data_IF_518544574536
#
_entry.id   IF_518544574536
#
_cell.length_a   1.000
_cell.length_b   1.000
_cell.length_c   1.000
_cell.angle_alpha   90.00
_cell.angle_beta   90.00
_cell.angle_gamma   90.00
#
_symmetry.space_group_name_H-M   'P 1'
#
loop_
_entity.id
_entity.type
_entity.pdbx_description
1 polymer ?
#
# COMPACT_ATOMS: atom_id res chain seq x y z
N UNK A 1 -0.05 -19.26 -3.42
CA UNK A 1 -0.70 -18.18 -2.37
C UNK A 1 -1.72 -19.10 -1.75
N UNK A 2 -2.07 -18.20 -0.59
CA UNK A 2 -2.78 -18.63 1.14
C UNK A 2 -4.10 -19.35 -0.01
N UNK A 3 -4.61 -18.55 -0.56
CA UNK A 3 -6.36 -18.69 -1.28
C UNK A 3 -6.60 -19.98 -1.72
N UNK A 4 -5.55 -20.60 -2.39
CA UNK A 4 -6.09 -21.93 -3.10
C UNK A 4 -5.84 -22.78 -1.64
N UNK A 5 -5.33 -23.24 -1.06
CA UNK A 5 -5.81 -23.96 0.55
C UNK A 5 -7.02 -24.04 1.20
N UNK A 6 -7.59 -22.21 1.46
CA UNK A 6 -8.90 -21.79 1.46
C UNK A 6 -10.24 -22.24 0.40
N UNK A 7 -9.68 -22.26 -0.75
CA UNK A 7 -10.78 -23.06 -1.48
C UNK A 7 -10.84 -24.20 -2.21
N UNK A 8 -9.50 -25.53 -2.04
CA UNK A 8 -9.59 -26.74 -1.48
C UNK A 8 -10.37 -26.70 -0.30
N UNK A 9 -10.19 -26.21 0.88
CA UNK A 9 -11.01 -26.30 2.08
C UNK A 9 -12.24 -25.95 1.79
N UNK A 10 -12.65 -25.43 0.91
CA UNK A 10 -14.13 -25.38 0.75
C UNK A 10 -14.81 -26.08 -0.17
N UNK A 11 -14.01 -26.57 -1.02
CA UNK A 11 -14.76 -27.83 -1.59
C UNK A 11 -14.34 -29.23 -0.92
N UNK A 12 -13.79 -29.26 -0.28
CA UNK A 12 -13.60 -30.44 0.59
C UNK A 12 -14.71 -30.68 1.52
N UNK A 13 -15.49 -29.27 2.12
CA UNK A 13 -16.34 -29.30 2.64
C UNK A 13 -17.64 -29.42 2.34
N UNK A 14 -18.23 -28.83 0.83
CA UNK A 14 -18.97 -29.55 -0.18
C UNK A 14 -18.93 -30.61 -0.03
N UNK A 15 -18.03 -31.48 -0.68
CA UNK A 15 -17.92 -32.82 -0.85
C UNK A 15 -18.25 -33.64 0.53
N UNK A 16 -18.17 -33.64 1.64
CA UNK A 16 -18.11 -34.00 2.79
C UNK A 16 -19.43 -33.52 3.28
N UNK A 17 -20.12 -32.48 3.29
CA UNK A 17 -21.56 -31.90 3.31
C UNK A 17 -22.40 -32.68 2.31
N UNK A 18 -22.11 -32.68 1.27
CA UNK A 18 -22.67 -33.88 0.11
C UNK A 18 -22.78 -35.53 0.70
N UNK A 19 -21.90 -35.99 1.05
CA UNK A 19 -21.59 -37.50 1.73
C UNK A 19 -22.01 -37.63 2.76
N UNK A 20 -22.65 -36.78 3.89
CA UNK A 20 -23.60 -36.67 4.97
C UNK A 20 -25.04 -36.32 4.91
N UNK A 21 -25.73 -35.80 3.60
CA UNK A 21 -26.79 -35.43 3.24
C UNK A 21 -27.33 -34.14 3.91
N UNK A 22 -26.30 -33.39 4.00
CA UNK A 22 -26.27 -31.99 4.41
C UNK A 22 -27.92 -30.93 3.81
N UNK A 23 -28.08 -30.52 4.40
CA UNK A 23 -29.20 -29.26 4.01
C UNK A 23 -28.86 -28.62 2.96
N UNK A 24 -30.00 -27.80 2.46
CA UNK A 24 -29.21 -26.36 1.55
C UNK A 24 -29.07 -25.64 2.69
N UNK A 25 -29.83 -25.76 3.57
CA UNK A 25 -29.19 -24.59 4.46
C UNK A 25 -27.54 -24.26 4.81
N UNK A 26 -27.18 -25.62 5.15
CA UNK A 26 -25.57 -25.36 5.83
C UNK A 26 -24.78 -25.60 4.31
N UNK A 27 -25.02 -25.60 2.80
CA UNK A 27 -24.62 -25.07 1.56
C UNK A 27 -24.47 -23.44 2.00
N UNK A 28 -25.46 -23.10 2.01
CA UNK A 28 -25.85 -21.73 1.83
C UNK A 28 -24.64 -21.24 3.30
N UNK A 29 -24.62 -21.63 4.26
CA UNK A 29 -23.97 -20.85 5.48
C UNK A 29 -22.59 -21.21 5.47
N UNK A 30 -21.83 -22.39 4.24
CA UNK A 30 -20.38 -22.40 3.87
C UNK A 30 -20.36 -21.28 3.04
N UNK A 31 -20.76 -21.03 1.93
CA UNK A 31 -21.12 -20.32 0.99
C UNK A 31 -20.93 -18.81 1.30
N UNK A 32 -21.76 -18.45 2.38
CA UNK A 32 -21.71 -16.99 2.81
C UNK A 32 -20.11 -17.16 3.66
N UNK A 33 -19.98 -18.15 4.35
CA UNK A 33 -18.26 -17.84 5.55
C UNK A 33 -17.73 -17.97 4.45
N UNK A 34 -17.60 -18.70 3.49
CA UNK A 34 -16.54 -19.01 2.40
C UNK A 34 -16.20 -17.25 1.48
N UNK A 35 -17.59 -16.21 0.92
CA UNK A 35 -17.49 -15.15 0.73
C UNK A 35 -17.22 -14.14 1.62
N UNK A 36 -17.31 -14.25 3.07
CA UNK A 36 -16.93 -13.26 3.93
C UNK A 36 -15.61 -13.06 4.20
N UNK A 37 -14.87 -14.33 3.80
CA UNK A 37 -13.48 -14.99 3.93
C UNK A 37 -12.71 -14.38 2.52
N UNK A 38 -13.14 -14.63 1.91
CA UNK A 38 -12.92 -13.89 0.43
C UNK A 38 -12.87 -12.53 0.44
N UNK A 39 -13.70 -11.83 0.86
CA UNK A 39 -13.90 -10.39 0.65
C UNK A 39 -12.84 -9.82 1.45
N UNK A 40 -12.88 -10.40 2.99
CA UNK A 40 -11.75 -9.86 4.20
C UNK A 40 -10.70 -10.41 3.38
N UNK A 41 -10.22 -11.45 2.72
CA UNK A 41 -8.68 -11.06 2.36
C UNK A 41 -8.48 -10.47 1.03
N UNK A 42 -9.65 -9.90 0.16
CA UNK A 42 -9.32 -8.81 -0.54
C UNK A 42 -9.41 -7.61 0.01
N UNK A 43 -9.73 -7.47 1.06
CA UNK A 43 -9.36 -5.76 1.71
C UNK A 43 -8.54 -5.89 3.21
N UNK A 44 -8.00 -6.93 3.48
CA UNK A 44 -6.66 -6.94 3.88
C UNK A 44 -5.55 -7.47 3.67
N UNK A 45 -4.90 -6.02 3.07
CA UNK A 45 -3.29 -6.40 2.66
C UNK A 45 -2.63 -6.86 3.49
N UNK A 46 -2.72 -7.08 4.75
CA UNK A 46 -1.91 -7.76 5.67
C UNK A 46 -1.88 -9.44 5.49
N UNK A 47 -3.08 -9.78 5.49
CA UNK A 47 -3.19 -11.10 4.92
C UNK A 47 -2.43 -11.88 3.51
N UNK A 48 -1.97 -11.18 2.88
CA UNK A 48 -1.45 -11.58 1.76
C UNK A 48 -2.04 -12.77 1.33
N UNK A 49 -3.71 -12.43 1.13
CA UNK A 49 -4.55 -13.28 0.52
C UNK A 49 -4.29 -13.99 -0.75
N UNK A 50 -4.37 -12.59 -1.93
CA UNK A 50 -4.30 -12.97 -3.12
C UNK A 50 -2.90 -12.46 -3.71
N UNK A 51 -2.60 -11.56 -3.13
CA UNK A 51 -0.55 -10.68 -3.08
C UNK A 51 -0.11 -10.88 -1.84
N UNK A 52 1.06 -11.41 -2.33
CA UNK A 52 2.06 -11.07 -0.75
C UNK A 52 3.01 -9.75 -1.14
N UNK A 53 1.82 -8.99 -0.13
CA UNK A 53 2.67 -7.50 0.04
C UNK A 53 3.55 -7.07 0.54
N UNK A 54 4.71 -6.64 0.63
CA UNK A 54 5.73 -6.07 1.99
C UNK A 54 4.93 -5.38 2.90
N UNK A 55 4.40 -5.62 4.03
CA UNK A 55 3.43 -4.60 5.08
C UNK A 55 4.52 -4.50 5.94
N UNK A 56 5.67 -4.65 6.27
CA UNK A 56 7.05 -4.56 7.68
C UNK A 56 8.02 -5.06 7.22
N UNK A 57 9.34 -4.60 7.72
CA UNK A 57 10.41 -4.71 7.34
C UNK A 57 10.86 -5.06 8.76
N UNK A 58 11.42 -6.65 8.76
CA UNK A 58 11.73 -7.84 9.99
C UNK A 58 13.38 -7.19 10.37
N UNK A 59 13.23 -6.28 11.34
CA UNK A 59 14.39 -5.78 11.92
C UNK A 59 14.34 -5.46 13.58
N UNK A 60 15.65 -5.72 14.04
CA UNK A 60 15.78 -5.45 15.45
C UNK A 60 16.25 -4.00 15.87
N UNK A 61 16.48 -2.91 14.77
CA UNK A 61 16.54 -1.42 14.92
C UNK A 61 15.31 -1.23 15.03
N UNK A 62 15.25 0.08 15.45
CA UNK A 62 14.06 1.38 15.53
C UNK A 62 14.14 2.19 14.55
N UNK A 63 13.68 1.29 13.63
CA UNK A 63 13.24 2.01 12.05
C UNK A 63 11.72 1.69 11.71
N UNK A 64 11.28 2.76 10.92
CA UNK A 64 10.00 3.24 10.19
C UNK A 64 9.98 3.60 8.48
N UNK A 65 9.10 2.99 7.75
CA UNK A 65 8.93 3.72 6.61
C UNK A 65 7.79 4.26 6.61
N UNK A 66 7.85 6.06 6.17
CA UNK A 66 7.06 7.02 6.46
C UNK A 66 6.68 6.52 4.65
N UNK A 67 5.18 6.49 4.24
CA UNK A 67 5.06 6.35 3.16
C UNK A 67 3.49 7.06 2.82
N UNK A 68 3.55 7.62 1.58
CA UNK A 68 2.28 8.61 0.89
C UNK A 68 1.77 8.38 0.02
N UNK A 69 0.75 8.21 -0.05
CA UNK A 69 -0.33 7.73 -1.50
C UNK A 69 -1.17 9.03 -1.87
N UNK A 70 -1.21 8.95 -3.26
CA UNK A 70 -1.96 10.06 -3.88
C UNK A 70 -1.81 11.11 -3.97
N UNK A 71 -0.59 11.47 -4.17
CA UNK A 71 0.30 12.58 -4.32
C UNK A 71 1.18 12.63 -6.12
N UNK A 72 1.87 13.55 -6.46
CA UNK A 72 1.72 14.86 -6.15
C UNK A 72 0.61 15.60 -5.76
N UNK A 73 0.47 16.46 -4.94
CA UNK A 73 -0.67 17.24 -5.06
C UNK A 73 -0.08 18.71 -4.33
N UNK A 74 -0.62 20.19 -4.58
CA UNK A 74 -0.76 21.34 -3.81
C UNK A 74 0.08 20.87 -2.69
N UNK A 75 -0.26 20.07 -1.60
CA UNK A 75 0.15 20.16 -0.68
C UNK A 75 1.79 19.31 -0.18
N UNK A 76 2.20 18.43 -1.04
CA UNK A 76 3.21 17.53 -1.10
C UNK A 76 4.24 18.46 -1.09
N UNK A 77 4.59 19.96 -1.19
CA UNK A 77 5.78 20.36 -1.46
C UNK A 77 6.14 21.04 0.12
N UNK A 78 5.28 21.29 0.88
CA UNK A 78 5.05 21.26 2.65
C UNK A 78 5.10 19.77 3.22
N UNK A 79 5.34 19.10 2.91
CA UNK A 79 5.55 17.19 3.40
C UNK A 79 7.11 17.54 2.93
N UNK A 80 7.78 17.45 2.05
CA UNK A 80 9.04 17.73 1.68
C UNK A 80 9.88 18.51 2.41
N UNK A 81 9.47 19.69 2.48
CA UNK A 81 9.74 20.56 3.55
C UNK A 81 10.35 20.25 4.75
N UNK A 82 8.83 19.94 5.39
CA UNK A 82 9.07 18.85 6.68
C UNK A 82 10.27 17.92 6.79
N UNK A 83 9.91 17.23 6.04
CA UNK A 83 11.20 15.67 5.68
C UNK A 83 11.80 16.27 5.96
N UNK A 84 12.38 16.96 4.95
CA UNK A 84 13.98 17.84 4.82
C UNK A 84 14.55 18.34 5.99
N UNK A 85 13.55 19.36 6.87
CA UNK A 85 13.86 19.99 8.29
C UNK A 85 14.20 18.59 8.98
N UNK A 86 13.68 17.28 8.88
CA UNK A 86 14.01 16.28 9.80
C UNK A 86 15.37 15.92 9.00
N UNK A 87 15.66 15.83 8.39
CA UNK A 87 16.53 14.96 7.70
C UNK A 87 15.99 13.50 7.52
N UNK A 88 14.65 13.23 6.96
CA UNK A 88 13.78 12.27 7.03
C UNK A 88 13.93 11.43 5.41
N UNK A 89 13.74 10.58 4.96
CA UNK A 89 13.44 10.03 3.77
C UNK A 89 11.76 9.26 3.75
N UNK A 90 10.83 9.25 2.59
CA UNK A 90 10.03 8.71 2.80
C UNK A 90 9.43 7.64 1.22
N UNK A 91 9.20 7.10 1.23
CA UNK A 91 8.62 6.56 -0.29
C UNK A 91 7.31 7.41 -0.68
N UNK A 92 7.04 7.80 -2.28
CA UNK A 92 5.80 7.88 -2.59
C UNK A 92 5.05 7.15 -3.38
N UNK A 93 3.92 6.70 -3.21
CA UNK A 93 2.85 6.39 -4.22
C UNK A 93 2.44 7.01 -5.58
N UNK A 94 2.85 7.47 -6.06
CA UNK A 94 2.15 8.64 -7.05
C UNK A 94 1.41 8.08 -7.66
N UNK A 95 0.33 8.71 -8.29
CA UNK A 95 -0.80 8.54 -9.09
C UNK A 95 -0.01 9.19 -10.22
N UNK A 96 -0.32 8.37 -11.76
CA UNK A 96 0.15 9.13 -13.38
C UNK A 96 -0.41 10.43 -13.48
N UNK A 97 -1.85 10.53 -13.44
CA UNK A 97 -2.61 11.91 -13.70
C UNK A 97 -1.86 13.17 -13.00
N UNK A 98 -1.42 12.56 -11.84
CA UNK A 98 -0.83 13.77 -10.65
C UNK A 98 0.70 13.84 -11.00
N UNK A 99 1.46 13.22 -11.46
CA UNK A 99 2.58 13.22 -12.03
C UNK A 99 2.56 14.50 -13.09
N UNK A 100 1.34 13.87 -14.07
CA UNK A 100 1.02 15.23 -15.39
C UNK A 100 1.03 16.42 -14.84
N UNK A 101 0.22 16.40 -13.32
CA UNK A 101 -0.37 17.84 -13.30
C UNK A 101 0.29 18.95 -12.05
N UNK A 102 1.71 17.81 -11.05
CA UNK A 102 2.74 18.42 -10.76
C UNK A 102 4.11 17.67 -11.24
N UNK A 103 4.57 18.18 -12.58
CA UNK A 103 5.66 17.63 -12.73
C UNK A 103 6.96 18.29 -11.98
N UNK A 104 6.74 19.41 -11.88
CA UNK A 104 8.09 20.05 -10.36
C UNK A 104 7.82 19.41 -9.44
N UNK A 105 7.20 19.10 -8.76
CA UNK A 105 6.84 18.89 -7.66
C UNK A 105 7.59 16.76 -7.42
N UNK A 106 6.97 16.35 -8.51
CA UNK A 106 7.36 14.89 -8.54
C UNK A 106 9.01 15.03 -8.77
N UNK A 107 9.74 15.85 -9.88
CA UNK A 107 11.08 15.87 -9.79
C UNK A 107 11.70 16.36 -8.33
N UNK A 108 11.13 17.08 -7.60
CA UNK A 108 11.45 17.56 -6.23
C UNK A 108 11.63 16.18 -5.35
N UNK A 109 10.61 15.62 -5.48
CA UNK A 109 10.55 14.24 -4.71
C UNK A 109 11.60 13.15 -4.75
N UNK A 110 12.04 13.60 -5.87
CA UNK A 110 13.17 12.39 -6.27
C UNK A 110 14.49 12.97 -6.23
N UNK A 111 14.84 14.81 -6.66
CA UNK A 111 15.75 15.15 -6.05
C UNK A 111 15.95 15.00 -4.71
N UNK A 112 15.17 15.09 -3.47
CA UNK A 112 15.49 15.02 -2.38
C UNK A 112 16.00 13.88 -1.83
N UNK A 113 16.12 12.77 -2.94
CA UNK A 113 16.43 11.66 -2.56
C UNK A 113 15.21 10.25 -1.98
N UNK A 114 13.91 11.05 -2.35
CA UNK A 114 12.55 10.15 -1.61
C UNK A 114 12.52 9.34 -2.65
N UNK A 115 11.68 7.35 -2.22
CA UNK A 115 11.55 6.71 -3.63
C UNK A 115 10.57 6.82 -4.19
N UNK A 116 10.28 6.34 -5.48
CA UNK A 116 8.87 6.29 -5.85
C UNK A 116 8.40 5.01 -6.24
N UNK A 117 7.17 5.36 -6.06
CA UNK A 117 6.62 3.81 -6.53
C UNK A 117 5.14 4.35 -7.16
N UNK A 118 4.72 3.23 -8.14
CA UNK A 118 4.05 3.43 -8.64
C UNK A 118 2.21 3.31 -7.71
N UNK A 119 1.10 3.98 -8.30
CA UNK A 119 0.16 3.93 -7.52
C UNK A 119 -1.13 4.00 -8.90
N UNK A 120 -0.79 3.20 -9.58
CA UNK A 120 -2.15 3.52 -10.88
C UNK A 120 -1.64 5.12 -11.20
N UNK A 121 -2.60 4.91 -12.74
CA UNK A 121 -2.28 5.96 -13.58
C UNK A 121 -3.38 6.66 -13.36
N UNK A 122 -4.49 5.91 -13.26
CA UNK A 122 -6.11 7.42 -12.82
C UNK A 122 -6.66 7.25 -11.23
N UNK A 123 -6.10 5.79 -10.43
CA UNK A 123 -6.54 6.04 -9.21
C UNK A 123 -8.47 5.93 -9.43
N UNK A 124 -8.93 5.13 -10.13
CA UNK A 124 -10.41 5.43 -10.75
C UNK A 124 -11.29 4.64 -9.09
N UNK A 125 -12.54 4.72 -8.76
CA UNK A 125 -12.87 4.03 -7.77
C UNK A 125 -13.55 2.88 -8.41
N UNK A 126 -13.64 2.91 -9.95
CA UNK A 126 -13.69 0.98 -10.20
C UNK A 126 -12.27 0.22 -10.28
N UNK A 127 -11.07 0.68 -9.93
CA UNK A 127 -9.72 0.34 -10.06
C UNK A 127 -9.83 -1.36 -9.67
N UNK A 128 -10.47 -1.84 -8.45
CA UNK A 128 -10.68 -3.04 -8.07
C UNK A 128 -11.40 -3.53 -8.70
N UNK A 129 -12.21 -3.44 -9.65
CA UNK A 129 -13.41 -4.09 -10.73
C UNK A 129 -12.43 -3.98 -12.07
N UNK A 130 -11.21 -3.41 -12.36
CA UNK A 130 -10.73 -3.47 -13.67
C UNK A 130 -10.45 -5.22 -13.66
N UNK A 131 -10.68 -5.83 -14.88
CA UNK A 131 -10.18 -6.61 -15.94
C UNK A 131 -8.41 -6.86 -15.65
N UNK A 132 -7.78 -8.02 -15.72
CA UNK A 132 -6.19 -7.96 -16.10
C UNK A 132 -5.65 -6.79 -16.81
N UNK A 133 -6.36 -7.05 -18.37
CA UNK A 133 -5.43 -6.14 -19.16
C UNK A 133 -5.28 -4.90 -19.17
N UNK A 134 -6.55 -4.02 -18.60
CA UNK A 134 -6.95 -2.78 -17.77
C UNK A 134 -6.00 -2.62 -16.91
N UNK A 135 -5.78 -3.06 -15.78
CA UNK A 135 -5.36 -2.77 -14.75
C UNK A 135 -3.42 -2.99 -15.15
N UNK A 136 -2.97 -3.76 -15.71
CA UNK A 136 -1.68 -3.88 -16.55
C UNK A 136 -1.52 -2.55 -17.54
N UNK A 137 -2.29 -2.08 -18.24
CA UNK A 137 -1.91 -1.04 -18.98
C UNK A 137 -2.84 0.38 -18.31
N UNK A 138 -3.20 0.75 -16.35
CA UNK A 138 -2.58 1.39 -15.52
C UNK A 138 -1.77 1.51 -15.05
N UNK A 139 -1.17 0.46 -14.92
CA UNK A 139 0.50 0.22 -14.22
C UNK A 139 1.05 0.50 -15.53
N UNK A 140 1.47 0.21 -16.11
CA UNK A 140 1.97 0.40 -17.40
C UNK A 140 2.15 2.13 -17.84
N UNK A 141 1.18 2.82 -17.66
CA UNK A 141 0.98 4.28 -18.30
C UNK A 141 1.80 4.99 -16.81
N UNK A 142 1.16 4.17 -16.12
CA UNK A 142 2.11 4.77 -14.61
C UNK A 142 3.10 4.99 -14.76
N UNK A 143 4.00 3.80 -15.14
CA UNK A 143 5.59 3.88 -15.43
C UNK A 143 5.91 4.57 -16.48
N UNK A 144 5.24 4.78 -17.69
CA UNK A 144 5.81 5.24 -18.99
C UNK A 144 5.99 6.60 -18.24
N UNK A 145 4.70 7.43 -17.36
CA UNK A 145 4.54 8.71 -17.01
C UNK A 145 6.29 9.05 -15.90
N UNK A 146 6.03 7.99 -14.89
CA UNK A 146 7.09 8.39 -14.06
C UNK A 146 8.56 8.36 -14.53
N UNK A 147 9.22 7.89 -16.02
CA UNK A 147 9.88 7.87 -16.60
C UNK A 147 10.34 8.78 -17.08
N UNK A 148 8.96 8.99 -18.27
CA UNK A 148 9.19 10.52 -19.23
C UNK A 148 9.41 11.57 -17.50
N UNK A 149 8.72 12.22 -16.86
CA UNK A 149 9.23 13.17 -16.45
C UNK A 149 10.22 13.22 -15.41
N UNK A 150 10.57 11.97 -14.47
CA UNK A 150 11.74 11.41 -13.70
C UNK A 150 12.58 11.02 -13.72
N UNK A 151 12.90 10.33 -15.40
CA UNK A 151 14.08 9.81 -15.79
C UNK A 151 14.46 8.19 -14.89
N UNK A 152 13.29 8.05 -14.27
CA UNK A 152 13.51 6.26 -13.37
C UNK A 152 12.76 5.58 -13.71
N UNK A 153 13.23 4.15 -13.82
CA UNK A 153 12.05 3.58 -13.38
C UNK A 153 12.33 2.54 -11.97
N UNK A 154 10.60 2.08 -11.71
CA UNK A 154 10.34 1.53 -9.86
C UNK A 154 9.99 0.31 -10.68
N UNK A 155 10.27 -0.75 -9.47
CA UNK A 155 9.51 -1.84 -9.21
C UNK A 155 8.24 -1.77 -8.64
N UNK A 156 8.20 -0.72 -7.84
CA UNK A 156 7.31 -0.47 -6.29
C UNK A 156 6.30 -0.45 -6.69
N UNK A 157 4.92 -1.10 -6.66
CA UNK A 157 3.41 -0.62 -6.76
C UNK A 157 2.54 -0.58 -5.22
N UNK A 158 2.13 0.01 -5.15
CA UNK A 158 0.94 -0.06 -4.04
C UNK A 158 -0.47 -0.31 -4.45
N UNK A 159 -1.53 -1.22 -4.40
CA UNK A 159 -2.41 -1.29 -4.88
C UNK A 159 -3.71 -0.09 -4.41
N UNK A 160 -4.49 0.34 -4.92
CA UNK A 160 -5.42 1.30 -4.88
C UNK A 160 -6.49 0.87 -3.62
N UNK A 161 -6.24 1.27 -2.73
CA UNK A 161 -7.42 1.40 -1.60
C UNK A 161 -6.84 0.00 -0.43
N UNK A 162 -5.80 -0.49 -0.99
CA UNK A 162 -5.73 -1.79 -0.63
C UNK A 162 -6.09 -2.82 -1.22
N UNK A 163 -6.90 -2.93 -2.13
CA UNK A 163 -7.92 -3.79 -2.41
C UNK A 163 -6.60 -4.98 -3.54
N UNK A 164 -7.21 -5.87 -3.32
CA UNK A 164 -6.14 -7.20 -3.82
C UNK A 164 -7.28 -8.35 -4.35
N UNK A 165 -6.74 -8.85 -5.33
CA UNK A 165 -8.24 -9.59 -5.92
C UNK A 165 -7.03 -10.45 -7.41
N UNK A 166 -7.79 -11.56 -8.08
CA UNK A 166 -7.27 -12.80 -8.85
C UNK A 166 -6.61 -11.60 -10.22
N UNK A 167 -7.25 -10.50 -10.43
CA UNK A 167 -7.27 -9.87 -11.42
C UNK A 167 -5.80 -9.21 -11.01
N UNK A 168 -5.82 -8.16 -9.99
CA UNK A 168 -4.67 -7.49 -9.62
C UNK A 168 -3.39 -8.50 -9.05
N UNK A 169 -3.50 -9.72 -8.91
CA UNK A 169 -2.56 -10.38 -8.67
C UNK A 169 -2.05 -10.61 -9.79
N UNK A 170 -2.50 -11.05 -10.65
CA UNK A 170 -2.24 -11.63 -12.02
C UNK A 170 -1.44 -10.25 -12.77
N UNK A 171 -2.00 -8.89 -12.84
CA UNK A 171 -1.16 -7.79 -13.47
C UNK A 171 0.16 -7.65 -12.76
N UNK A 172 0.16 -7.58 -11.57
CA UNK A 172 1.53 -7.11 -10.85
C UNK A 172 2.24 -8.17 -11.39
N UNK A 173 2.16 -9.66 -11.20
CA UNK A 173 3.01 -10.16 -11.80
C UNK A 173 3.53 -10.18 -13.67
N UNK A 174 2.70 -9.86 -14.52
CA UNK A 174 2.97 -9.42 -15.86
C UNK A 174 3.48 -8.25 -16.04
N UNK A 175 3.52 -7.21 -15.34
CA UNK A 175 4.06 -6.16 -14.87
C UNK A 175 5.07 -6.18 -14.20
N UNK A 176 5.75 -7.44 -13.53
CA UNK A 176 7.11 -7.35 -12.82
C UNK A 176 7.14 -6.35 -11.42
N UNK A 177 6.22 -6.39 -11.20
CA UNK A 177 5.71 -5.02 -9.96
C UNK A 177 6.33 -5.85 -8.50
N UNK A 178 6.41 -5.16 -7.32
CA UNK A 178 6.74 -5.60 -6.35
C UNK A 178 5.43 -4.83 -5.12
N UNK A 179 4.56 -5.85 -4.98
CA UNK A 179 3.08 -5.09 -3.99
C UNK A 179 3.83 -4.28 -2.74
N UNK A 180 3.99 -2.88 -2.25
CA UNK A 180 3.95 -2.75 -0.99
C UNK A 180 2.96 -2.54 -0.52
N UNK A 181 2.34 -3.23 0.98
CA UNK A 181 1.42 -2.63 1.38
C UNK A 181 1.92 -1.54 2.74
N UNK A 182 1.14 -1.76 4.01
CA UNK A 182 1.57 -1.52 5.43
C UNK A 182 1.14 -2.27 6.67
N UNK A 183 1.56 -1.90 7.62
CA UNK A 183 1.13 -2.81 8.96
C UNK A 183 0.49 -1.71 10.08
N UNK A 184 0.75 -0.13 9.74
CA UNK A 184 -0.05 1.12 10.21
C UNK A 184 -0.83 1.76 9.25
N UNK A 185 -2.16 2.36 9.36
CA UNK A 185 -3.06 2.57 8.83
C UNK A 185 -3.50 3.89 9.54
N UNK A 186 -3.05 5.15 9.01
CA UNK A 186 -3.70 6.21 9.76
C UNK A 186 -5.18 6.55 9.34
N UNK A 187 -5.67 6.31 8.27
CA UNK A 187 -7.27 6.49 8.21
C UNK A 187 -7.50 8.02 8.25
N UNK A 188 -6.25 8.51 7.27
CA UNK A 188 -6.47 10.16 7.30
C UNK A 188 -7.53 10.43 6.25
N UNK A 189 -7.43 9.79 5.23
CA UNK A 189 -8.67 10.34 4.80
C UNK A 189 -10.06 10.12 4.84
N UNK A 190 -10.06 9.42 5.91
CA UNK A 190 -11.34 9.32 6.39
C UNK A 190 -12.07 10.06 7.79
N UNK A 191 -10.73 10.00 8.69
CA UNK A 191 -10.80 10.67 10.02
C UNK A 191 -10.35 12.30 10.33
N UNK A 192 -11.68 12.96 10.12
CA UNK A 192 -11.50 14.75 10.51
C UNK A 192 -10.68 15.44 11.65
N UNK A 193 -10.32 13.92 12.81
CA UNK A 193 -9.61 14.57 14.14
C UNK A 193 -8.04 14.08 14.08
N UNK A 194 -7.25 15.33 14.16
CA UNK A 194 -5.71 14.72 13.84
C UNK A 194 -5.11 14.04 14.64
N UNK A 195 -5.86 14.13 16.31
CA UNK A 195 -5.50 13.12 17.45
C UNK A 195 -5.77 12.02 17.44
N UNK A 196 -7.01 11.71 16.59
CA UNK A 196 -7.24 10.59 16.90
C UNK A 196 -6.31 9.78 15.84
N UNK A 197 -5.95 10.24 14.68
CA UNK A 197 -5.20 9.72 13.41
C UNK A 197 -3.48 9.71 14.17
N UNK A 198 -3.38 10.58 14.92
CA UNK A 198 -1.80 10.38 15.56
C UNK A 198 -1.74 9.35 16.50
N UNK A 199 -2.73 9.39 17.13
CA UNK A 199 -3.21 7.95 18.41
C UNK A 199 -3.17 7.14 17.55
N UNK A 200 -3.62 6.65 16.63
CA UNK A 200 -3.79 5.38 15.84
C UNK A 200 -2.38 4.82 15.49
N UNK A 201 -1.92 5.44 14.65
CA UNK A 201 -0.61 6.26 13.73
C UNK A 201 0.84 5.16 14.98
N UNK A 202 0.19 6.10 15.97
CA UNK A 202 2.15 5.85 17.16
C UNK A 202 1.42 4.55 18.15
N UNK A 203 0.18 4.15 18.68
CA UNK A 203 -0.45 3.37 19.26
C UNK A 203 -0.12 1.74 18.67
N UNK A 204 0.12 1.94 17.12
CA UNK A 204 0.11 0.57 16.06
C UNK A 204 1.82 0.51 16.04
N UNK A 205 2.42 1.57 16.16
CA UNK A 205 3.98 1.89 15.89
C UNK A 205 5.13 0.16 16.41
N UNK A 206 5.55 -0.12 15.25
CA UNK A 206 6.47 -0.77 15.66
C UNK A 206 8.03 -1.03 14.53
N UNK A 207 8.94 -1.35 15.34
CA UNK A 207 9.92 -2.10 14.62
C UNK A 207 10.04 -2.23 12.94
N UNK A 208 10.19 -1.62 12.56
CA UNK A 208 10.59 -2.12 11.13
C UNK A 208 8.74 -1.63 10.25
N UNK A 209 7.77 -0.81 11.07
CA UNK A 209 6.87 -0.71 10.26
C UNK A 209 6.81 0.17 9.06
N UNK A 210 5.64 -0.01 8.02
CA UNK A 210 5.65 0.17 6.98
C UNK A 210 4.06 1.42 7.45
N UNK A 211 3.88 2.65 7.32
CA UNK A 211 3.05 3.70 8.04
C UNK A 211 2.36 3.85 6.44
N UNK A 212 1.52 3.90 5.93
CA UNK A 212 0.29 4.56 5.04
C UNK A 212 -0.03 6.12 5.65
N UNK A 213 0.15 6.86 5.15
CA UNK A 213 -0.34 8.23 5.01
C UNK A 213 -0.81 8.89 3.90
N UNK A 214 -1.57 10.00 3.57
CA UNK A 214 -1.64 10.79 2.07
C UNK A 214 -0.94 11.78 2.25
N UNK A 215 0.08 12.42 1.49
CA UNK A 215 0.24 13.95 1.39
C UNK A 215 -0.77 14.97 0.64
N UNK A 216 -2.47 14.32 0.62
CA UNK A 216 -3.16 15.18 0.33
C UNK A 216 -4.04 16.53 1.06
N UNK A 217 -3.69 16.74 2.46
CA UNK A 217 -4.30 17.66 3.10
C UNK A 217 -3.27 18.20 3.95
N UNK A 218 -3.98 19.11 4.60
CA UNK A 218 -3.15 20.33 5.93
C UNK A 218 -3.35 19.18 7.28
N UNK A 219 -4.29 18.54 7.47
CA UNK A 219 -4.57 17.67 8.62
C UNK A 219 -3.56 16.39 8.68
N UNK A 220 -3.37 15.96 7.58
CA UNK A 220 -2.30 14.70 7.56
C UNK A 220 -0.82 15.59 7.61
N UNK A 221 -0.67 16.97 6.87
CA UNK A 221 0.57 17.46 7.26
C UNK A 221 0.80 18.04 8.94
N UNK A 222 0.15 18.40 9.75
CA UNK A 222 -0.22 18.09 10.96
C UNK A 222 0.06 17.44 11.84
N UNK A 223 -0.53 15.96 11.46
CA UNK A 223 -0.18 14.92 11.88
C UNK A 223 1.32 14.41 12.06
N UNK A 224 1.98 14.60 10.33
CA UNK A 224 2.74 14.56 9.78
C UNK A 224 3.85 15.01 11.23
N UNK A 225 4.17 16.03 11.56
CA UNK A 225 4.74 17.08 12.35
C UNK A 225 4.76 16.31 13.77
N UNK A 226 3.95 16.16 14.42
CA UNK A 226 3.82 15.36 15.71
C UNK A 226 4.36 13.96 15.65
N UNK A 227 3.97 13.35 14.69
CA UNK A 227 4.81 12.02 14.47
C UNK A 227 5.90 12.18 14.18
N UNK A 228 6.88 12.93 13.19
CA UNK A 228 8.23 13.38 13.20
C UNK A 228 9.00 13.69 14.70
N UNK A 229 8.34 14.41 15.46
CA UNK A 229 8.55 14.65 16.63
C UNK A 229 8.56 13.36 17.78
N UNK A 230 7.64 12.61 17.41
CA UNK A 230 7.50 11.57 18.77
C UNK A 230 8.30 10.24 17.87
N UNK A 231 8.63 10.27 16.38
CA UNK A 231 9.79 9.11 16.03
C UNK A 231 11.60 9.48 16.80
N UNK A 232 11.27 11.12 16.78
CA UNK A 232 12.41 11.59 17.13
C UNK A 232 12.62 11.35 18.44
N UNK A 233 12.04 12.02 19.43
CA UNK A 233 12.14 11.32 21.10
C UNK A 233 12.07 9.91 20.97
N UNK A 234 11.39 9.28 20.73
CA UNK A 234 11.82 7.63 20.57
C UNK A 234 12.74 6.60 19.62
N UNK A 235 13.57 7.79 19.40
CA UNK A 235 15.07 7.42 18.98
C UNK A 235 14.58 6.23 17.42
N UNK A 236 13.86 6.79 17.14
CA UNK A 236 13.48 5.99 15.48
C UNK A 236 13.87 6.83 14.22
N UNK A 237 14.83 6.34 13.72
CA UNK A 237 14.88 6.28 12.06
C UNK A 237 14.29 5.88 11.05
N UNK A 238 14.16 6.44 9.68
CA UNK A 238 13.37 6.21 8.95
C UNK A 238 14.28 6.04 7.45
N UNK A 239 13.44 4.79 6.66
CA UNK A 239 13.87 3.90 5.57
C UNK A 239 12.86 4.10 4.58
N UNK A 240 13.39 3.70 3.57
CA UNK A 240 12.56 3.93 2.07
C UNK A 240 12.11 2.66 1.77
N UNK A 241 11.18 2.07 0.92
CA UNK A 241 11.12 0.69 0.74
C UNK A 241 11.57 0.02 -0.33
N UNK A 242 12.20 0.64 -0.94
CA UNK A 242 13.39 0.33 -1.53
C UNK A 242 14.33 -0.78 -0.98
N UNK A 243 14.86 -0.06 -0.08
CA UNK A 243 15.67 -0.71 0.87
C UNK A 243 15.88 -2.21 1.56
N UNK A 244 13.96 -2.55 1.46
CA UNK A 244 14.17 -3.89 2.18
C UNK A 244 13.90 -5.23 1.54
N UNK A 245 14.01 -3.99 -0.56
CA UNK A 245 13.71 -5.24 -1.30
C UNK A 245 15.68 -5.14 -1.83
N UNK A 246 16.73 -4.18 -1.68
CA UNK A 246 17.74 -4.30 -2.35
C UNK A 246 18.66 -5.41 -1.63
N UNK A 247 17.87 -5.27 -0.26
CA UNK A 247 18.94 -6.43 1.43
C UNK A 247 18.30 -7.88 0.45
N UNK A 248 17.18 -8.57 0.19
CA UNK A 248 16.67 -9.59 -0.57
C UNK A 248 17.49 -10.09 -1.65
N UNK A 249 18.08 -8.99 -2.72
CA UNK A 249 18.68 -9.67 -3.62
C UNK A 249 20.36 -9.57 -3.43
N UNK A 250 20.68 -9.14 -2.61
CA UNK A 250 22.08 -9.83 -1.95
C UNK A 250 22.27 -10.71 -0.96
N UNK A 251 21.54 -11.29 -0.88
CA UNK A 251 21.26 -12.50 0.13
C UNK A 251 21.08 -14.20 -0.26
#
# INVERSE_FOLDING_TARGET
MKHYLFILFYLFCNVFIHAFHGTFWVYLFCFLLFSAVVVWGSFDIQLGYFVNSLTRKRTKIKEVALTFDDGPTEFTPKFLDLLKENQMKATFFCIGKQIEKYPETFQRIIAEGHTIGNHTFSHSNNTGFLSTPKMVEEIEKCDEIIYKIGNIKTNLYRPPFGVTNPNIAKAIRQTHKKSIGWNVRSLDTITNNEKTIYKRVTKNLKKGSIILLHDTSEKTYNVLKDLLLFLKDKKYSTFTVDTIIKNQNND
#
